data_IF_773635011238
#
_entry.id   IF_773635011238
#
_cell.length_a   1.000
_cell.length_b   1.000
_cell.length_c   1.000
_cell.angle_alpha   90.00
_cell.angle_beta   90.00
_cell.angle_gamma   90.00
#
_symmetry.space_group_name_H-M   'P 1'
#
loop_
_entity.id
_entity.type
_entity.pdbx_description
1 polymer ?
#
# COMPACT_ATOMS: atom_id res chain seq x y z
N UNK A 1 24.88 15.47 8.06
CA UNK A 1 23.73 15.59 7.36
C UNK A 1 22.60 14.33 8.13
N UNK A 2 21.76 15.54 8.45
CA UNK A 2 20.76 15.00 9.47
C UNK A 2 19.69 15.96 9.53
N UNK A 3 18.42 15.14 10.07
CA UNK A 3 16.99 15.44 10.23
C UNK A 3 16.86 15.51 10.79
N UNK A 4 16.11 16.14 11.33
CA UNK A 4 14.68 16.70 12.56
C UNK A 4 13.37 16.57 12.53
N UNK A 5 12.82 16.15 13.35
CA UNK A 5 11.50 16.39 13.62
C UNK A 5 11.04 17.85 14.43
N UNK A 6 10.70 18.92 13.72
CA UNK A 6 10.56 19.79 15.17
C UNK A 6 9.60 20.88 14.80
N UNK A 7 8.67 21.11 15.59
CA UNK A 7 7.04 21.95 15.18
C UNK A 7 6.49 21.25 14.40
N UNK A 8 6.19 19.98 14.14
CA UNK A 8 5.12 19.53 13.18
C UNK A 8 6.30 19.19 11.68
N UNK A 9 7.62 19.76 11.49
CA UNK A 9 8.38 20.34 10.11
C UNK A 9 9.25 19.07 10.35
N UNK A 10 9.90 18.56 9.44
CA UNK A 10 10.79 17.80 8.61
C UNK A 10 12.07 19.15 8.87
N UNK A 11 13.25 19.33 9.64
CA UNK A 11 14.56 19.76 9.05
C UNK A 11 15.64 19.44 8.56
N UNK A 12 16.13 19.35 7.74
CA UNK A 12 17.53 19.44 7.00
C UNK A 12 18.57 20.06 7.61
N UNK A 13 19.67 19.38 8.09
CA UNK A 13 20.62 19.87 8.19
C UNK A 13 21.97 19.89 7.69
N UNK A 14 22.47 20.40 7.19
CA UNK A 14 24.21 20.26 7.11
C UNK A 14 24.62 20.87 8.35
N UNK A 15 25.96 19.81 8.99
CA UNK A 15 26.19 20.69 10.12
C UNK A 15 25.83 21.30 11.07
N UNK A 16 25.67 22.70 11.40
CA UNK A 16 24.85 23.38 11.81
C UNK A 16 23.80 24.17 10.78
N UNK A 17 23.94 24.16 10.07
CA UNK A 17 23.33 24.97 8.99
C UNK A 17 21.65 24.64 8.36
N UNK A 18 20.67 25.17 8.72
CA UNK A 18 19.46 24.85 8.18
C UNK A 18 19.35 24.50 6.77
N UNK A 19 19.27 23.89 5.96
CA UNK A 19 19.20 23.41 4.28
C UNK A 19 17.99 23.66 3.48
N UNK A 20 17.65 23.03 4.43
CA UNK A 20 15.74 22.93 4.10
C UNK A 20 15.13 22.39 4.81
N UNK A 21 13.79 22.63 4.65
CA UNK A 21 12.58 22.17 5.60
C UNK A 21 11.35 21.18 4.92
N UNK A 22 10.90 20.68 5.15
CA UNK A 22 9.56 20.43 4.36
C UNK A 22 8.57 19.96 5.69
N UNK A 23 6.79 19.72 5.07
CA UNK A 23 6.20 19.18 6.12
C UNK A 23 4.95 18.20 5.10
N UNK A 24 4.40 17.08 6.16
CA UNK A 24 3.25 16.70 5.87
C UNK A 24 2.04 16.56 6.69
N UNK A 25 0.96 17.32 6.34
CA UNK A 25 0.10 17.72 6.97
C UNK A 25 -1.21 17.37 6.09
N UNK A 26 -1.99 16.32 6.87
CA UNK A 26 -3.04 15.62 6.21
C UNK A 26 -2.72 15.12 4.65
N UNK A 27 -1.52 14.60 4.67
CA UNK A 27 -0.97 13.87 3.23
C UNK A 27 -0.67 14.52 2.28
N UNK A 28 -0.62 16.59 2.32
CA UNK A 28 -0.26 16.97 1.96
C UNK A 28 1.21 17.60 1.90
N UNK A 29 2.07 17.25 1.29
CA UNK A 29 3.61 17.31 1.22
C UNK A 29 4.33 19.01 0.75
N UNK A 30 4.93 19.37 1.86
CA UNK A 30 5.37 20.54 1.33
C UNK A 30 6.89 20.70 1.43
N UNK A 31 7.64 21.20 0.51
CA UNK A 31 9.33 20.72 0.37
C UNK A 31 9.74 22.21 -0.08
N UNK A 32 10.86 22.79 0.77
CA UNK A 32 11.68 24.00 0.62
C UNK A 32 13.28 23.15 0.53
N UNK A 33 13.83 24.13 0.30
CA UNK A 33 15.53 23.87 0.47
C UNK A 33 16.30 25.36 -0.05
N UNK A 34 16.62 25.88 0.58
CA UNK A 34 17.66 26.71 0.86
C UNK A 34 18.37 26.83 -1.10
N UNK A 35 18.14 28.19 -1.68
CA UNK A 35 18.09 28.34 -2.97
C UNK A 35 19.72 27.91 -3.00
N UNK A 36 20.71 27.91 -2.04
CA UNK A 36 22.49 27.40 -2.33
C UNK A 36 22.52 26.27 -2.13
N UNK A 37 21.43 25.37 -1.98
CA UNK A 37 21.81 24.26 -1.81
C UNK A 37 21.11 23.47 -2.11
N UNK A 38 20.24 23.88 -3.55
CA UNK A 38 19.35 23.50 -4.35
C UNK A 38 20.33 22.69 -5.88
N UNK A 39 19.68 21.55 -6.06
CA UNK A 39 20.20 21.15 -7.24
C UNK A 39 21.84 19.81 -6.71
N UNK A 40 21.41 19.70 -5.26
CA UNK A 40 22.44 18.84 -4.98
C UNK A 40 22.34 17.34 -4.26
N UNK A 41 20.97 17.25 -4.56
CA UNK A 41 20.19 15.89 -4.31
C UNK A 41 19.30 16.03 -2.68
N UNK A 42 19.65 17.15 -1.86
CA UNK A 42 19.08 17.50 -0.93
C UNK A 42 17.53 17.29 -0.78
N UNK A 43 17.24 18.03 -1.81
CA UNK A 43 15.12 17.90 -1.97
C UNK A 43 14.80 16.38 -1.81
N UNK A 44 15.59 15.27 -2.58
CA UNK A 44 15.30 14.30 -3.11
C UNK A 44 15.69 13.13 -1.93
N UNK A 45 16.48 13.83 -1.22
CA UNK A 45 16.69 12.94 0.48
C UNK A 45 15.65 13.30 1.40
N UNK A 46 15.21 14.62 1.51
CA UNK A 46 14.47 15.08 2.46
C UNK A 46 12.89 14.22 1.92
N UNK A 47 12.39 13.88 1.05
CA UNK A 47 11.06 13.63 0.25
C UNK A 47 11.27 11.97 0.39
N UNK A 48 12.75 11.49 0.05
CA UNK A 48 12.24 9.75 0.44
C UNK A 48 12.02 9.86 1.60
N UNK A 49 13.13 10.73 2.65
CA UNK A 49 12.83 10.27 4.25
C UNK A 49 11.28 10.12 4.74
N UNK A 50 10.74 11.74 4.48
CA UNK A 50 9.32 11.98 4.71
C UNK A 50 8.20 11.01 4.11
N UNK A 51 8.08 10.46 2.66
CA UNK A 51 7.49 8.99 2.44
C UNK A 51 8.37 8.44 2.97
N UNK A 52 8.90 7.57 3.35
CA UNK A 52 9.58 6.80 4.30
C UNK A 52 8.78 6.33 5.21
N UNK A 53 8.90 7.68 6.73
CA UNK A 53 8.26 7.31 7.48
C UNK A 53 7.14 7.81 7.86
N UNK A 54 6.31 7.84 6.99
CA UNK A 54 4.67 8.11 6.73
C UNK A 54 4.15 6.98 5.65
N UNK A 55 4.91 5.52 5.34
CA UNK A 55 4.49 4.37 4.95
C UNK A 55 4.12 4.42 3.13
N UNK A 56 5.04 5.81 2.70
CA UNK A 56 4.52 5.95 1.05
C UNK A 56 5.67 4.83 0.56
N UNK A 57 5.97 4.25 1.27
CA UNK A 57 6.99 2.77 0.63
C UNK A 57 6.16 1.61 1.26
N UNK A 58 5.38 1.52 1.93
CA UNK A 58 4.85 0.17 2.37
C UNK A 58 3.82 -0.56 1.75
N UNK A 59 4.49 -1.48 0.83
CA UNK A 59 3.76 -2.06 0.05
C UNK A 59 2.15 -3.24 0.35
N UNK A 60 2.04 -3.01 1.87
CA UNK A 60 0.62 -3.21 1.92
C UNK A 60 -0.14 -2.50 2.66
N UNK A 61 -0.12 -1.00 2.74
CA UNK A 61 -0.15 -0.15 3.03
C UNK A 61 -0.98 0.73 1.70
N UNK A 62 -2.28 1.23 1.46
CA UNK A 62 -2.39 1.99 0.76
C UNK A 62 -2.37 4.09 1.41
N UNK A 63 -1.86 4.79 0.50
CA UNK A 63 -0.87 6.03 0.49
C UNK A 63 -1.57 6.71 -0.37
N UNK A 64 -2.12 8.14 0.31
CA UNK A 64 -2.33 9.30 -1.10
C UNK A 64 -1.55 10.36 -0.49
N UNK A 65 -0.79 10.94 -1.11
CA UNK A 65 0.13 11.92 -0.62
C UNK A 65 -0.14 13.12 -2.13
N UNK A 66 -0.51 13.83 -1.60
CA UNK A 66 -0.79 15.37 -2.18
C UNK A 66 0.56 16.54 -2.43
N UNK A 67 0.85 17.51 -3.53
CA UNK A 67 1.60 18.13 -3.52
C UNK A 67 0.44 19.46 -4.38
N UNK A 68 1.02 20.73 -4.33
CA UNK A 68 0.71 21.99 -4.26
C UNK A 68 0.72 21.68 -6.05
N UNK A 69 0.09 22.14 -6.73
CA UNK A 69 0.31 22.65 -8.31
C UNK A 69 1.36 23.39 -8.42
N UNK A 70 2.65 22.64 -9.45
CA UNK A 70 3.31 23.38 -9.71
C UNK A 70 2.96 24.18 -11.11
N UNK A 71 3.59 25.65 -11.13
CA UNK A 71 3.96 26.51 -12.38
C UNK A 71 5.32 26.16 -12.77
N UNK A 72 6.18 25.39 -12.08
CA UNK A 72 7.05 25.34 -12.61
C UNK A 72 6.91 23.62 -13.25
N UNK A 73 8.13 23.71 -14.34
CA UNK A 73 8.59 22.63 -15.06
C UNK A 73 9.33 21.71 -14.27
N UNK A 74 10.40 22.78 -13.75
CA UNK A 74 11.47 21.87 -12.81
C UNK A 74 10.66 21.37 -11.45
N UNK A 75 9.97 21.35 -11.04
CA UNK A 75 9.07 21.00 -9.72
C UNK A 75 8.64 19.69 -10.11
N UNK A 76 7.60 20.45 -11.22
CA UNK A 76 6.85 18.71 -11.51
C UNK A 76 7.84 17.99 -11.90
N UNK A 77 8.94 18.25 -12.56
CA UNK A 77 9.91 16.86 -12.98
C UNK A 77 10.54 16.52 -11.58
N UNK A 78 10.90 17.33 -10.62
CA UNK A 78 11.34 16.82 -9.36
C UNK A 78 10.38 15.44 -8.46
N UNK A 79 9.00 16.40 -8.70
CA UNK A 79 7.86 15.70 -7.32
C UNK A 79 7.63 14.01 -8.96
N UNK A 80 7.18 14.20 -10.06
CA UNK A 80 7.39 12.90 -11.06
C UNK A 80 8.65 11.70 -10.33
N UNK A 81 9.64 12.34 -9.83
CA UNK A 81 10.60 11.32 -9.62
C UNK A 81 9.83 10.08 -8.17
N UNK A 82 9.25 10.64 -7.64
CA UNK A 82 9.03 10.56 -6.53
C UNK A 82 7.39 9.57 -6.63
N UNK A 83 6.61 9.89 -7.90
CA UNK A 83 5.50 9.28 -8.56
C UNK A 83 4.53 10.07 -8.68
N UNK A 84 4.78 10.92 -8.05
CA UNK A 84 3.68 12.10 -8.03
C UNK A 84 3.72 12.57 -9.52
N UNK A 85 1.85 12.52 -9.95
CA UNK A 85 1.49 12.77 -11.38
C UNK A 85 0.06 14.05 -11.34
N UNK A 86 0.53 14.61 -12.24
CA UNK A 86 -1.15 15.63 -12.22
C UNK A 86 -2.51 14.48 -12.28
N UNK A 87 -2.83 15.28 -11.37
CA UNK A 87 -4.98 14.50 -11.14
C UNK A 87 -5.17 16.23 -10.10
N UNK A 88 -6.23 16.59 -11.35
CA UNK A 88 -7.29 17.64 -10.61
C UNK A 88 -7.15 18.84 -10.27
N UNK A 89 -6.00 19.28 -10.96
CA UNK A 89 -5.18 20.71 -10.80
C UNK A 89 -4.07 20.61 -9.29
N UNK A 90 -3.86 19.21 -8.91
CA UNK A 90 -2.77 18.99 -7.43
C UNK A 90 -1.97 17.86 -8.48
N UNK A 91 -0.78 17.98 -8.28
CA UNK A 91 0.30 16.36 -7.90
C UNK A 91 -0.20 15.35 -7.27
N UNK A 92 -0.84 14.20 -7.31
CA UNK A 92 -1.34 13.07 -6.57
C UNK A 92 -0.12 11.80 -6.29
N UNK A 93 0.28 11.45 -5.61
CA UNK A 93 1.04 10.22 -5.36
C UNK A 93 -0.11 8.93 -4.45
N UNK A 94 -0.35 8.14 -5.48
CA UNK A 94 -1.08 7.59 -4.83
C UNK A 94 -0.63 6.28 -4.98
N UNK A 95 -0.70 5.21 -3.91
CA UNK A 95 -0.39 3.82 -3.83
C UNK A 95 -1.39 2.92 -3.14
N UNK A 96 -1.33 1.80 -3.98
CA UNK A 96 -2.38 0.95 -3.55
C UNK A 96 -1.89 -0.12 -3.16
N UNK A 97 -2.17 -1.15 -1.98
CA UNK A 97 -1.36 -2.31 -1.90
C UNK A 97 -1.24 -3.30 -3.41
N UNK A 98 -0.42 -3.95 -3.39
CA UNK A 98 -0.02 -4.66 -4.47
C UNK A 98 -0.36 -6.19 -4.01
N UNK A 99 -1.54 -6.26 -4.64
CA UNK A 99 -2.56 -7.17 -4.80
C UNK A 99 -1.60 -8.81 -4.99
N UNK A 100 -1.51 -9.51 -4.19
CA UNK A 100 -1.21 -10.87 -4.88
C UNK A 100 -2.18 -12.15 -5.57
N UNK A 101 -0.94 -12.50 -5.81
CA UNK A 101 -2.04 -13.89 -7.40
C UNK A 101 -3.14 -14.11 -6.50
N UNK A 102 -2.82 -14.65 -5.16
CA UNK A 102 -4.25 -14.93 -4.19
C UNK A 102 -5.36 -13.98 -4.29
N UNK A 103 -4.84 -12.66 -3.81
CA UNK A 103 -6.22 -11.95 -4.08
C UNK A 103 -6.81 -11.69 -5.14
N UNK A 104 -5.80 -11.91 -6.33
CA UNK A 104 -6.66 -11.29 -7.65
C UNK A 104 -7.44 -12.75 -7.67
N UNK A 105 -7.04 -13.90 -7.81
CA UNK A 105 -7.65 -14.90 -7.91
C UNK A 105 -9.42 -14.89 -6.58
N UNK A 106 -9.27 -14.32 -5.45
CA UNK A 106 -10.60 -14.59 -4.93
C UNK A 106 -10.96 -13.32 -5.23
N UNK A 107 -10.96 -12.13 -5.92
CA UNK A 107 -11.69 -10.66 -6.27
C UNK A 107 -12.14 -11.29 -8.03
N UNK A 108 -11.21 -12.19 -8.66
CA UNK A 108 -12.20 -12.40 -10.21
C UNK A 108 -13.55 -13.78 -9.88
N UNK A 109 -12.79 -14.70 -8.91
CA UNK A 109 -14.19 -15.88 -8.44
C UNK A 109 -15.10 -14.64 -7.48
N UNK A 110 -15.12 -14.47 -6.70
CA UNK A 110 -16.00 -13.28 -6.11
C UNK A 110 -17.22 -12.33 -7.50
N UNK A 111 -16.14 -11.85 -7.90
CA UNK A 111 -17.23 -11.55 -9.60
C UNK A 111 -18.38 -12.82 -10.27
N UNK A 112 -18.07 -13.83 -10.26
CA UNK A 112 -18.43 -14.75 -11.29
C UNK A 112 -18.94 -16.17 -10.21
N UNK A 113 -18.58 -16.29 -9.33
CA UNK A 113 -19.61 -17.21 -8.46
C UNK A 113 -20.63 -16.72 -7.68
N UNK A 114 -21.49 -17.87 -7.57
CA UNK A 114 -23.51 -17.52 -7.22
C UNK A 114 -23.33 -18.40 -5.44
N UNK A 115 -24.03 -17.59 -4.77
CA UNK A 115 -24.47 -18.50 -3.22
C UNK A 115 -25.31 -19.60 -3.81
N UNK A 116 -24.87 -20.49 -2.53
CA UNK A 116 -25.43 -21.88 -3.22
C UNK A 116 -25.16 -23.00 -4.36
N UNK A 117 -23.79 -22.46 -4.76
CA UNK A 117 -23.16 -23.10 -5.54
C UNK A 117 -22.50 -24.00 -4.82
N UNK A 118 -21.64 -25.18 -5.65
CA UNK A 118 -21.06 -26.16 -5.47
C UNK A 118 -19.66 -26.30 -5.84
N UNK A 119 -18.54 -25.88 -5.27
CA UNK A 119 -17.23 -25.45 -5.18
C UNK A 119 -16.20 -26.69 -4.88
N UNK A 120 -14.82 -26.58 -5.57
CA UNK A 120 -14.35 -27.45 -5.34
C UNK A 120 -12.68 -26.82 -5.11
N UNK A 121 -12.11 -27.40 -4.01
CA UNK A 121 -11.14 -26.88 -3.73
C UNK A 121 -9.78 -27.94 -3.35
N UNK A 122 -8.99 -28.55 -4.67
CA UNK A 122 -8.56 -29.60 -4.98
C UNK A 122 -7.09 -29.62 -4.35
N UNK A 123 -6.24 -29.11 -3.30
CA UNK A 123 -5.33 -28.40 -2.58
C UNK A 123 -5.44 -27.51 -1.80
N UNK A 124 -6.41 -28.38 -0.33
CA UNK A 124 -7.03 -27.52 0.50
C UNK A 124 -5.91 -26.51 1.23
N UNK A 125 -5.05 -27.26 1.63
CA UNK A 125 -3.67 -26.96 2.42
C UNK A 125 -4.07 -26.47 3.79
N UNK A 126 -3.80 -25.55 4.16
CA UNK A 126 -4.39 -24.78 5.60
C UNK A 126 -5.89 -24.16 5.49
N UNK A 127 -6.77 -24.50 4.27
CA UNK A 127 -8.12 -23.81 4.62
C UNK A 127 -7.77 -22.85 3.75
N UNK A 128 -7.12 -22.03 4.05
CA UNK A 128 -7.46 -20.29 3.39
C UNK A 128 -8.54 -20.28 2.04
N UNK A 129 -8.05 -20.75 1.66
CA UNK A 129 -9.65 -20.63 0.24
C UNK A 129 -10.08 -21.56 -0.02
N UNK A 130 -10.32 -22.85 0.54
CA UNK A 130 -11.33 -23.37 1.42
C UNK A 130 -12.50 -22.21 1.92
N UNK A 131 -12.03 -21.81 3.45
CA UNK A 131 -13.29 -20.43 4.07
C UNK A 131 -13.24 -19.45 3.24
N UNK A 132 -12.56 -19.41 2.00
CA UNK A 132 -13.20 -17.86 1.12
C UNK A 132 -13.86 -18.49 0.68
N UNK A 133 -14.04 -19.83 -0.22
CA UNK A 133 -15.25 -20.60 -1.37
C UNK A 133 -16.44 -21.10 -0.13
N UNK A 134 -16.13 -21.32 1.13
CA UNK A 134 -17.34 -21.72 2.13
C UNK A 134 -18.16 -20.34 2.42
N UNK A 135 -17.57 -18.93 2.60
CA UNK A 135 -18.13 -17.62 2.45
C UNK A 135 -18.89 -16.97 1.41
N UNK A 136 -18.75 -17.46 0.11
CA UNK A 136 -19.10 -17.29 -1.04
C UNK A 136 -20.07 -17.70 -1.22
N UNK A 137 -19.78 -19.55 -1.11
CA UNK A 137 -20.78 -20.39 -1.44
C UNK A 137 -22.33 -20.16 -0.07
N UNK A 138 -22.10 -19.62 0.83
CA UNK A 138 -22.82 -19.60 2.09
C UNK A 138 -23.82 -20.70 2.44
N UNK A 139 -24.62 -20.54 3.26
CA UNK A 139 -25.42 -21.61 4.04
C UNK A 139 -26.00 -22.58 2.95
N UNK A 140 -26.52 -22.44 1.42
CA UNK A 140 -26.96 -23.17 0.59
C UNK A 140 -26.19 -23.71 0.21
N UNK A 141 -25.27 -23.62 -0.02
CA UNK A 141 -24.31 -24.05 -0.64
C UNK A 141 -22.92 -24.74 -0.34
N UNK A 142 -22.03 -25.53 -1.16
CA UNK A 142 -21.21 -26.75 -0.89
C UNK A 142 -19.74 -26.61 -1.35
N UNK A 143 -19.15 -26.87 -0.58
CA UNK A 143 -17.32 -26.87 -0.60
C UNK A 143 -16.77 -28.28 -0.88
N UNK A 144 -16.14 -28.57 -1.46
CA UNK A 144 -15.78 -30.17 -1.66
C UNK A 144 -14.12 -29.68 -0.87
N UNK A 145 -13.44 -29.73 -0.41
CA UNK A 145 -11.58 -29.47 0.28
C UNK A 145 -11.42 -30.86 0.20
N UNK A 146 -10.00 -31.26 -0.91
CA UNK A 146 -9.31 -32.28 -0.97
C UNK A 146 -7.46 -31.69 -0.82
N UNK A 147 -7.07 -32.98 -0.44
CA UNK A 147 -5.65 -32.81 -0.22
C UNK A 147 -5.01 -34.26 -0.20
N UNK A 148 -4.10 -34.17 -0.62
CA UNK A 148 -3.07 -35.52 -0.83
C UNK A 148 -3.12 -36.10 1.05
N UNK A 149 -1.98 -34.53 1.65
CA UNK A 149 -1.89 -35.51 2.80
C UNK A 149 -3.19 -35.27 4.14
N UNK A 150 -2.69 -35.78 4.89
CA UNK A 150 -3.86 -36.00 5.84
C UNK A 150 -4.34 -34.29 7.18
N UNK A 151 -3.04 -34.11 7.32
CA UNK A 151 -2.77 -32.79 8.27
C UNK A 151 -3.75 -31.75 7.55
N UNK A 152 -3.46 -31.55 6.09
CA UNK A 152 -3.77 -30.63 5.30
C UNK A 152 -5.56 -30.69 5.35
N UNK A 153 -6.33 -31.98 5.31
CA UNK A 153 -7.25 -31.83 5.90
C UNK A 153 -8.00 -31.77 7.48
N UNK A 154 -6.71 -32.18 8.18
CA UNK A 154 -7.46 -32.01 9.46
C UNK A 154 -7.05 -30.31 9.64
N UNK A 155 -6.17 -29.53 9.47
CA UNK A 155 -6.03 -28.10 9.47
C UNK A 155 -6.96 -27.27 8.89
N UNK A 156 -7.47 -27.62 7.25
CA UNK A 156 -8.63 -27.27 6.60
C UNK A 156 -10.25 -27.09 7.91
N UNK A 157 -9.81 -28.30 8.67
CA UNK A 157 -11.39 -28.72 9.13
C UNK A 157 -11.10 -27.85 10.22
N UNK A 158 -9.97 -27.61 11.33
CA UNK A 158 -9.93 -27.10 12.32
C UNK A 158 -9.85 -25.20 12.07
N UNK A 159 -9.40 -24.76 10.77
CA UNK A 159 -9.75 -23.80 10.30
C UNK A 159 -11.35 -23.15 10.38
N UNK A 160 -12.12 -23.93 9.07
CA UNK A 160 -13.84 -24.30 9.26
C UNK A 160 -14.49 -23.81 10.40
N UNK A 161 -14.14 -24.90 11.54
CA UNK A 161 -14.83 -25.02 12.68
C UNK A 161 -14.61 -23.77 13.47
N UNK A 162 -13.47 -23.35 13.40
CA UNK A 162 -13.29 -21.72 14.28
C UNK A 162 -14.23 -20.61 13.26
N UNK A 163 -13.99 -20.74 12.47
CA UNK A 163 -14.99 -19.98 11.21
C UNK A 163 -16.21 -20.13 11.58
N UNK A 164 -17.01 -21.12 12.45
CA UNK A 164 -18.09 -21.20 12.12
C UNK A 164 -18.66 -21.82 10.94
N UNK A 165 -17.87 -22.83 9.95
CA UNK A 165 -18.53 -22.85 8.59
C UNK A 165 -18.38 -24.27 8.52
#
# INVERSE_FOLDING_TARGET
>A
MKITHEAGKYVLYKEKTVIGTAALEDGRLWVEIDPAWRQRGYGSYLVKEILQQNGGYDVKRETRFTAAPVADEAAGAFLKKFGFLPQGGEMVRRRVPDLSAVQLCHEFLTARLQPGGLYVDATCGNGHDTEFLCRLAGPTGRVLALDIQPAAVENTNTRLGAAGL
#
